data_IF_968484033906
#
_entry.id   IF_968484033906
#
_cell.length_a   1.000
_cell.length_b   1.000
_cell.length_c   1.000
_cell.angle_alpha   90.00
_cell.angle_beta   90.00
_cell.angle_gamma   90.00
#
_symmetry.space_group_name_H-M   'P 1'
#
loop_
_entity.id
_entity.type
_entity.pdbx_description
1 polymer ?
#
# COMPACT_ATOMS: atom_id res chain seq x y z
N UNK A 1 -16.10 -12.85 -18.10
CA UNK A 1 -15.06 -11.74 -17.81
C UNK A 1 -13.79 -12.17 -17.42
N UNK A 2 -13.11 -11.05 -18.07
CA UNK A 2 -11.43 -10.93 -17.97
C UNK A 2 -11.14 -10.77 -16.78
N UNK A 3 -10.07 -11.32 -16.31
CA UNK A 3 -9.32 -11.16 -15.03
C UNK A 3 -8.77 -9.50 -15.07
N UNK A 4 -8.90 -9.01 -13.93
CA UNK A 4 -7.71 -7.58 -14.42
C UNK A 4 -6.56 -7.71 -14.93
N UNK A 5 -6.16 -7.08 -15.16
CA UNK A 5 -4.68 -7.12 -15.99
C UNK A 5 -3.56 -6.35 -14.98
N UNK A 6 -3.09 -6.70 -14.59
CA UNK A 6 -1.62 -6.22 -13.53
C UNK A 6 -1.32 -4.65 -14.07
N UNK A 7 -1.55 -3.88 -13.25
CA UNK A 7 -1.11 -2.29 -14.27
C UNK A 7 0.60 -2.43 -14.11
N UNK A 8 0.50 -1.14 -15.21
CA UNK A 8 1.80 -1.62 -16.38
C UNK A 8 3.05 -1.41 -15.03
N UNK A 9 4.10 -1.86 -15.36
CA UNK A 9 4.54 -1.78 -14.02
C UNK A 9 5.69 -0.18 -14.30
N UNK A 10 5.78 0.06 -15.49
CA UNK A 10 6.06 1.81 -16.33
C UNK A 10 4.64 2.12 -15.14
N UNK A 11 3.75 2.07 -15.56
CA UNK A 11 2.94 3.23 -14.79
C UNK A 11 2.14 3.45 -13.24
N UNK A 12 2.41 2.25 -12.66
CA UNK A 12 2.91 2.27 -11.08
C UNK A 12 4.28 3.11 -10.96
N UNK A 13 5.15 3.00 -11.90
CA UNK A 13 6.53 3.51 -11.48
C UNK A 13 6.15 5.23 -12.12
N UNK A 14 5.29 5.85 -12.87
CA UNK A 14 5.58 6.85 -13.42
C UNK A 14 4.92 7.90 -11.80
N UNK A 15 3.63 7.11 -11.38
CA UNK A 15 2.52 7.46 -10.11
C UNK A 15 3.40 7.71 -9.13
N UNK A 16 4.35 6.89 -8.90
CA UNK A 16 5.25 6.22 -7.51
C UNK A 16 6.42 7.68 -7.30
N UNK A 17 6.64 7.89 -8.00
CA UNK A 17 7.69 9.10 -8.50
C UNK A 17 9.25 8.40 -8.11
N UNK A 18 9.50 7.66 -7.85
CA UNK A 18 11.11 7.41 -7.52
C UNK A 18 11.99 7.10 -8.68
N UNK A 19 12.71 6.53 -8.02
CA UNK A 19 14.00 6.36 -9.12
C UNK A 19 14.77 5.23 -9.51
N UNK A 20 14.42 4.68 -10.21
CA UNK A 20 14.74 2.87 -10.23
C UNK A 20 16.19 2.32 -9.72
N UNK A 21 16.52 0.96 -9.13
CA UNK A 21 17.60 0.76 -8.43
C UNK A 21 17.97 0.72 -10.35
N UNK A 22 19.49 1.11 -10.33
CA UNK A 22 19.95 0.84 -11.35
C UNK A 22 20.65 -0.41 -11.54
N UNK A 23 20.14 -0.98 -12.41
CA UNK A 23 20.19 -2.37 -12.83
C UNK A 23 22.03 -3.03 -13.25
N UNK A 24 22.32 -3.92 -12.46
CA UNK A 24 23.32 -4.56 -12.14
C UNK A 24 23.23 -6.12 -12.38
N UNK A 25 23.23 -5.61 -14.21
CA UNK A 25 23.18 -6.45 -15.39
C UNK A 25 24.84 -7.30 -15.20
N UNK A 26 24.75 -8.34 -14.13
CA UNK A 26 25.55 -9.20 -14.14
C UNK A 26 25.77 -10.12 -15.11
N UNK A 27 26.67 -10.00 -15.96
CA UNK A 27 26.84 -11.29 -16.59
C UNK A 27 26.71 -12.60 -16.55
N UNK A 28 25.85 -13.47 -16.68
CA UNK A 28 26.39 -14.54 -16.56
C UNK A 28 25.93 -15.94 -17.90
N UNK A 29 26.97 -16.48 -18.44
CA UNK A 29 27.27 -17.35 -19.41
C UNK A 29 26.59 -18.02 -19.78
N UNK A 30 25.74 -18.65 -20.67
CA UNK A 30 25.13 -19.88 -21.19
C UNK A 30 26.18 -20.81 -21.08
N UNK A 31 25.61 -22.08 -20.35
CA UNK A 31 26.41 -23.14 -20.53
C UNK A 31 25.26 -24.48 -20.53
N UNK A 32 25.10 -24.66 -21.61
CA UNK A 32 24.17 -26.09 -21.80
C UNK A 32 25.30 -27.05 -21.68
N UNK A 33 24.46 -28.32 -21.07
CA UNK A 33 24.47 -29.46 -21.53
C UNK A 33 23.80 -30.51 -21.38
N UNK A 34 23.09 -31.35 -22.62
CA UNK A 34 22.73 -32.08 -22.87
C UNK A 34 21.83 -33.05 -22.69
N UNK A 35 20.82 -33.44 -23.26
CA UNK A 35 19.65 -34.61 -23.13
C UNK A 35 20.45 -35.96 -22.66
N UNK A 36 19.55 -37.03 -22.03
CA UNK A 36 19.42 -38.58 -22.41
C UNK A 36 18.20 -38.99 -21.95
N UNK A 37 17.68 -39.89 -21.78
CA UNK A 37 16.32 -40.82 -22.71
C UNK A 37 15.81 -41.58 -21.65
N UNK A 38 14.83 -42.45 -22.02
CA UNK A 38 14.31 -43.69 -21.27
C UNK A 38 13.52 -43.09 -20.29
N UNK A 39 12.10 -43.61 -20.71
CA UNK A 39 11.12 -45.24 -20.78
C UNK A 39 10.82 -45.53 -19.01
N UNK A 40 10.01 -46.28 -19.09
CA UNK A 40 8.21 -46.71 -20.00
C UNK A 40 7.11 -46.74 -19.53
N UNK A 41 6.31 -46.59 -19.90
CA UNK A 41 4.19 -46.74 -19.90
C UNK A 41 4.41 -48.23 -19.07
N UNK A 42 3.16 -48.07 -18.20
CA UNK A 42 2.25 -49.37 -18.53
C UNK A 42 0.76 -48.48 -17.17
N UNK A 43 -0.22 -48.25 -18.48
CA UNK A 43 -2.11 -48.25 -17.88
C UNK A 43 -2.24 -49.58 -16.61
N UNK A 44 -2.83 -49.53 -15.69
CA UNK A 44 -3.91 -50.89 -15.64
C UNK A 44 -5.20 -50.54 -14.62
N UNK A 45 -6.63 -50.46 -14.69
CA UNK A 45 -7.29 -50.48 -14.11
C UNK A 45 -7.63 -51.98 -13.89
N UNK A 46 -7.96 -52.41 -12.09
CA UNK A 46 -8.66 -53.38 -11.79
C UNK A 46 -9.76 -52.87 -10.19
N UNK A 47 -11.28 -53.32 -10.61
CA UNK A 47 -12.19 -53.71 -9.79
C UNK A 47 -12.54 -54.73 -9.72
N UNK A 48 -12.78 -55.34 -8.22
CA UNK A 48 -13.66 -56.52 -8.02
C UNK A 48 -14.27 -56.62 -6.36
N UNK A 49 -15.34 -56.52 -6.24
CA UNK A 49 -16.12 -57.42 -5.18
C UNK A 49 -16.07 -57.23 -4.02
N UNK A 50 -16.87 -57.07 -2.60
CA UNK A 50 -18.05 -58.25 -2.32
C UNK A 50 -17.99 -59.74 -2.25
N UNK A 51 -18.66 -60.06 -1.29
CA UNK A 51 -19.50 -59.17 0.13
C UNK A 51 -19.40 -59.47 1.38
N UNK A 52 -19.89 -60.00 2.33
CA UNK A 52 -20.51 -60.91 3.28
C UNK A 52 -20.65 -60.42 4.72
N UNK A 53 -21.52 -61.20 5.52
CA UNK A 53 -21.01 -61.06 7.14
C UNK A 53 -21.83 -59.58 7.80
N UNK A 54 -22.94 -59.80 8.00
CA UNK A 54 -23.96 -59.85 9.28
C UNK A 54 -23.42 -59.11 10.69
N UNK A 55 -25.11 -58.56 11.32
CA UNK A 55 -25.63 -58.85 12.18
C UNK A 55 -24.80 -58.17 13.87
N UNK A 56 -25.65 -56.75 13.97
CA UNK A 56 -26.50 -56.96 14.91
C UNK A 56 -27.09 -55.42 15.31
N UNK A 57 -28.16 -55.38 16.00
CA UNK A 57 -29.51 -54.40 16.47
C UNK A 57 -28.93 -53.84 17.46
N UNK A 58 -29.14 -52.01 17.44
CA UNK A 58 -29.42 -51.61 18.52
C UNK A 58 -30.88 -50.18 18.18
N UNK A 59 -31.15 -49.97 19.31
CA UNK A 59 -32.58 -49.05 18.74
C UNK A 59 -32.27 -47.89 19.04
N UNK A 60 -33.35 -46.63 18.21
CA UNK A 60 -32.94 -45.62 18.06
C UNK A 60 -34.35 -44.48 17.52
N UNK A 61 -35.00 -44.27 18.30
CA UNK A 61 -36.38 -43.48 17.72
C UNK A 61 -36.33 -42.18 17.02
N UNK A 62 -36.44 -42.45 15.52
CA UNK A 62 -36.22 -41.16 14.89
C UNK A 62 -37.45 -40.56 14.73
N UNK A 63 -37.83 -39.08 15.97
CA UNK A 63 -38.70 -38.25 15.46
C UNK A 63 -38.19 -37.54 14.38
N UNK A 64 -39.37 -37.58 13.47
CA UNK A 64 -39.41 -36.85 12.19
C UNK A 64 -39.54 -35.25 12.45
N UNK A 65 -38.64 -34.37 12.22
CA UNK A 65 -38.77 -33.00 12.18
C UNK A 65 -40.20 -32.27 11.27
N UNK A 66 -41.19 -31.71 11.93
CA UNK A 66 -42.09 -31.42 11.16
C UNK A 66 -41.64 -29.74 10.70
N UNK A 67 -42.70 -29.89 9.48
CA UNK A 67 -42.68 -28.46 8.73
C UNK A 67 -42.21 -27.55 9.44
N UNK A 68 -42.79 -26.67 10.89
CA UNK A 68 -41.93 -25.68 11.34
C UNK A 68 -41.00 -25.89 12.09
N UNK A 69 -40.83 -26.65 12.44
CA UNK A 69 -38.97 -27.02 12.99
C UNK A 69 -38.13 -26.81 11.60
N UNK A 70 -37.80 -27.19 10.49
CA UNK A 70 -37.68 -27.43 9.63
C UNK A 70 -37.36 -25.65 9.08
N UNK A 71 -38.44 -25.00 8.98
CA UNK A 71 -38.80 -23.67 8.67
C UNK A 71 -37.75 -22.88 9.56
N UNK A 72 -37.73 -23.41 10.96
CA UNK A 72 -37.17 -22.59 12.04
C UNK A 72 -35.39 -22.74 12.28
N UNK A 73 -34.83 -24.07 11.55
CA UNK A 73 -33.98 -23.94 11.03
C UNK A 73 -33.18 -23.60 10.06
N UNK A 74 -33.99 -23.55 9.06
CA UNK A 74 -33.31 -22.83 7.77
C UNK A 74 -33.03 -21.41 7.63
N UNK A 75 -34.34 -20.41 8.65
CA UNK A 75 -34.71 -19.18 8.98
C UNK A 75 -32.86 -18.50 9.99
N UNK A 76 -33.18 -19.74 11.06
CA UNK A 76 -31.96 -19.41 11.59
C UNK A 76 -30.43 -20.25 10.70
N UNK A 77 -30.32 -20.80 10.12
CA UNK A 77 -28.95 -21.26 9.13
C UNK A 77 -29.09 -19.67 7.80
N UNK A 78 -29.62 -19.47 7.51
CA UNK A 78 -29.86 -18.02 6.95
C UNK A 78 -29.33 -17.17 7.59
N UNK A 79 -29.58 -16.58 8.76
CA UNK A 79 -29.29 -15.73 9.59
C UNK A 79 -27.85 -15.71 10.12
N UNK A 80 -27.34 -16.97 10.22
CA UNK A 80 -25.99 -17.58 10.66
C UNK A 80 -25.12 -17.03 8.91
N UNK A 81 -25.57 -17.78 8.18
CA UNK A 81 -25.00 -17.41 6.83
C UNK A 81 -24.71 -15.66 6.94
N UNK A 82 -25.85 -14.91 7.03
CA UNK A 82 -25.62 -13.33 6.63
C UNK A 82 -24.32 -12.88 7.76
N UNK A 83 -24.23 -13.93 8.90
CA UNK A 83 -23.44 -13.00 9.77
C UNK A 83 -21.65 -13.87 9.10
N UNK A 84 -21.76 -14.78 8.61
CA UNK A 84 -20.53 -15.25 7.87
C UNK A 84 -19.74 -14.63 7.08
N UNK A 85 -20.87 -13.43 6.59
CA UNK A 85 -19.99 -12.42 5.73
C UNK A 85 -18.79 -11.45 6.04
N UNK A 86 -18.04 -12.54 7.32
CA UNK A 86 -17.30 -11.24 7.75
C UNK A 86 -15.77 -11.26 6.06
N UNK A 87 -15.99 -10.03 5.70
CA UNK A 87 -14.95 -9.62 4.78
C UNK A 87 -13.34 -9.59 5.82
N UNK A 88 -12.80 -10.18 5.23
CA UNK A 88 -11.09 -11.00 5.73
C UNK A 88 -10.44 -9.56 5.34
N UNK A 89 -10.64 -8.57 5.83
CA UNK A 89 -9.47 -7.36 5.48
C UNK A 89 -8.42 -8.15 5.82
N UNK A 90 -7.04 -7.79 5.30
CA UNK A 90 -5.60 -7.75 5.40
C UNK A 90 -5.10 -7.18 6.80
N UNK A 91 -5.36 -7.61 7.71
CA UNK A 91 -5.09 -7.07 8.91
C UNK A 91 -3.52 -6.54 9.10
N UNK A 92 -3.80 -4.79 9.17
CA UNK A 92 -2.72 -4.07 9.12
C UNK A 92 -2.88 -3.60 10.46
N UNK A 93 -1.27 -2.91 10.80
CA UNK A 93 -1.02 -2.05 11.92
C UNK A 93 -0.65 -0.86 12.22
N UNK A 94 -0.47 0.13 11.30
CA UNK A 94 -0.30 1.31 11.32
C UNK A 94 -0.44 2.16 9.90
N UNK A 95 -0.68 3.16 9.59
CA UNK A 95 -0.61 3.67 7.97
C UNK A 95 0.67 4.62 8.40
N UNK A 96 1.70 4.62 6.91
CA UNK A 96 2.53 6.01 6.96
C UNK A 96 1.74 6.70 5.81
N UNK A 97 1.63 8.14 6.70
CA UNK A 97 0.85 9.16 6.00
C UNK A 97 2.24 9.78 5.04
N UNK A 98 2.28 9.86 4.03
CA UNK A 98 3.48 10.42 3.07
C UNK A 98 3.54 11.53 2.33
N UNK A 99 3.92 12.71 2.91
CA UNK A 99 4.04 13.78 2.07
C UNK A 99 4.98 13.91 1.32
N UNK A 100 5.19 14.49 0.10
CA UNK A 100 6.67 15.01 -0.67
C UNK A 100 6.47 16.46 -0.90
N UNK A 101 7.61 16.80 -0.99
CA UNK A 101 8.15 18.04 -1.94
C UNK A 101 7.90 18.23 -3.16
N UNK A 102 7.00 19.49 -3.29
CA UNK A 102 7.45 19.45 -4.90
C UNK A 102 8.43 19.93 -6.02
N UNK A 103 9.18 20.82 -5.06
CA UNK A 103 10.85 21.03 -5.52
C UNK A 103 11.50 20.28 -5.84
N UNK A 104 11.59 18.96 -5.09
CA UNK A 104 12.14 17.75 -4.93
C UNK A 104 11.59 16.77 -6.01
N UNK A 105 10.27 16.80 -6.75
CA UNK A 105 10.04 16.04 -7.47
C UNK A 105 10.03 16.59 -8.69
N UNK A 106 10.11 18.08 -9.07
CA UNK A 106 10.25 18.62 -10.13
C UNK A 106 11.42 19.26 -10.64
N UNK A 107 12.72 19.30 -9.99
CA UNK A 107 14.12 19.31 -9.79
C UNK A 107 14.77 18.28 -9.84
N UNK A 108 14.13 17.53 -10.85
CA UNK A 108 15.22 16.06 -11.49
C UNK A 108 15.28 15.92 -12.96
N UNK A 109 16.09 15.03 -13.35
CA UNK A 109 16.43 14.97 -14.90
C UNK A 109 15.14 14.34 -15.53
N UNK A 110 14.05 13.79 -14.83
CA UNK A 110 12.50 13.28 -15.12
C UNK A 110 11.80 15.06 -15.61
N UNK A 111 11.99 15.83 -14.44
CA UNK A 111 11.20 17.04 -14.63
C UNK A 111 10.21 16.92 -14.10
N UNK A 112 8.77 17.72 -14.28
CA UNK A 112 7.45 17.31 -13.57
C UNK A 112 6.61 18.29 -14.78
N UNK A 113 5.36 18.07 -14.44
CA UNK A 113 4.17 18.92 -15.20
C UNK A 113 3.18 19.14 -13.76
N UNK A 114 2.73 20.44 -14.11
CA UNK A 114 1.68 20.79 -13.48
C UNK A 114 -0.09 20.24 -13.74
N UNK A 115 -0.71 19.97 -12.45
CA UNK A 115 -1.85 19.50 -13.03
C UNK A 115 -2.76 21.16 -13.66
N UNK A 116 -4.37 20.23 -14.37
CA UNK A 116 -5.05 21.50 -14.87
C UNK A 116 -5.30 22.73 -13.85
N UNK A 117 -5.42 22.31 -12.88
CA UNK A 117 -5.53 23.31 -11.65
C UNK A 117 -4.26 24.40 -11.56
N UNK A 118 -3.49 24.29 -12.39
CA UNK A 118 -2.16 24.84 -12.43
C UNK A 118 -1.12 24.71 -11.77
N UNK A 119 0.01 25.47 -10.89
CA UNK A 119 1.25 25.26 -10.22
C UNK A 119 0.45 24.75 -9.02
N UNK A 120 0.91 24.18 -8.41
CA UNK A 120 0.75 23.75 -6.88
C UNK A 120 1.68 25.10 -5.93
N UNK A 121 0.88 24.73 -4.45
CA UNK A 121 1.51 25.69 -3.91
C UNK A 121 2.93 25.22 -3.39
N UNK A 122 3.67 26.09 -2.76
CA UNK A 122 4.89 26.02 -2.53
C UNK A 122 5.12 25.11 -0.85
N UNK A 123 4.48 23.88 -0.42
CA UNK A 123 4.17 23.67 0.49
C UNK A 123 4.17 22.17 -0.04
N UNK A 124 4.45 21.19 1.42
CA UNK A 124 4.40 19.32 0.78
C UNK A 124 3.03 19.30 0.69
N UNK A 125 2.84 18.18 -0.55
CA UNK A 125 2.00 17.80 -0.99
C UNK A 125 1.46 16.40 -0.69
N UNK A 126 -0.07 15.68 -0.29
CA UNK A 126 0.25 14.33 -0.49
C UNK A 126 0.96 13.26 -1.11
N UNK A 127 1.49 12.22 -0.93
CA UNK A 127 1.80 11.56 -1.78
C UNK A 127 0.33 10.03 -1.61
N UNK A 128 1.20 9.71 -0.22
CA UNK A 128 -0.53 8.70 0.42
C UNK A 128 -0.69 8.72 1.37
N UNK A 129 -1.69 7.72 1.91
CA UNK A 129 -1.87 6.85 3.65
C UNK A 129 -1.99 5.75 2.87
N UNK A 130 -0.47 4.73 3.71
CA UNK A 130 -0.44 3.40 3.02
C UNK A 130 -0.63 2.72 4.68
N UNK A 131 -1.31 1.52 4.23
CA UNK A 131 -1.29 0.49 5.31
C UNK A 131 -0.18 0.39 5.33
N UNK A 132 0.13 -0.44 6.61
CA UNK A 132 1.85 -1.00 6.89
C UNK A 132 1.32 -1.92 7.81
N UNK A 133 2.51 -3.13 7.85
CA UNK A 133 3.17 -4.43 9.01
C UNK A 133 4.11 -3.66 9.73
N UNK A 134 3.46 -3.88 11.33
CA UNK A 134 4.80 -3.57 12.19
C UNK A 134 6.19 -4.60 12.10
N UNK A 135 5.39 -5.72 11.75
CA UNK A 135 6.29 -6.75 11.06
C UNK A 135 6.04 -7.57 10.25
N UNK A 136 6.88 -7.31 9.13
CA UNK A 136 6.88 -7.82 7.96
C UNK A 136 6.87 -9.29 8.10
N UNK A 137 5.28 -9.81 7.11
CA UNK A 137 5.24 -11.02 6.89
C UNK A 137 5.63 -12.00 6.02
N UNK A 138 5.67 -13.49 5.78
CA UNK A 138 6.19 -14.02 4.99
C UNK A 138 4.91 -14.67 4.00
N UNK A 139 5.46 -14.95 2.95
CA UNK A 139 4.29 -15.50 1.80
C UNK A 139 3.75 -16.80 2.31
N UNK A 140 3.92 -17.57 3.08
CA UNK A 140 3.20 -18.10 4.14
C UNK A 140 2.37 -17.95 5.44
N UNK A 141 3.14 -16.38 5.81
CA UNK A 141 2.08 -16.30 6.84
C UNK A 141 1.05 -14.96 6.43
N UNK A 142 0.88 -15.03 5.05
CA UNK A 142 -0.11 -14.63 4.43
C UNK A 142 -1.32 -15.60 4.11
N UNK A 143 -0.44 -16.41 2.77
CA UNK A 143 -1.72 -17.63 2.19
C UNK A 143 -2.19 -18.24 3.37
N UNK A 144 -1.59 -18.46 4.32
CA UNK A 144 -2.19 -19.73 5.80
C UNK A 144 -1.32 -21.03 5.24
N UNK A 145 -0.49 -20.99 4.16
CA UNK A 145 -0.23 -22.28 3.71
C UNK A 145 1.16 -22.84 4.49
N UNK A 146 1.53 -23.54 4.74
CA UNK A 146 3.18 -24.42 4.80
C UNK A 146 4.23 -23.99 4.21
N UNK A 147 5.12 -22.90 4.67
CA UNK A 147 5.70 -22.60 3.41
C UNK A 147 7.15 -24.30 2.89
N UNK A 148 6.78 -24.26 2.05
CA UNK A 148 7.83 -25.16 1.00
C UNK A 148 8.77 -25.07 -0.29
N UNK A 149 7.70 -23.70 -0.96
CA UNK A 149 8.36 -23.64 -2.46
C UNK A 149 8.68 -22.34 -2.66
N UNK A 150 8.10 -21.11 -1.80
CA UNK A 150 8.52 -19.88 -1.77
C UNK A 150 9.73 -19.56 -1.31
N UNK A 151 10.75 -18.89 -1.83
CA UNK A 151 11.97 -18.52 -1.53
C UNK A 151 11.76 -17.11 -0.62
N UNK A 152 11.47 -17.30 0.56
CA UNK A 152 11.16 -16.35 1.64
C UNK A 152 11.24 -14.85 1.75
N UNK A 153 10.51 -14.81 0.55
CA UNK A 153 10.45 -13.38 -0.03
C UNK A 153 9.07 -12.64 1.30
N UNK A 154 9.08 -11.75 1.72
CA UNK A 154 8.47 -11.02 3.03
C UNK A 154 7.62 -9.79 2.24
N UNK A 155 6.94 -9.87 2.39
CA UNK A 155 5.83 -8.71 2.33
C UNK A 155 5.32 -7.38 3.94
N UNK A 156 5.72 -6.25 3.54
CA UNK A 156 5.86 -5.25 4.77
C UNK A 156 4.72 -4.50 4.90
N UNK A 157 3.64 -4.73 3.71
CA UNK A 157 2.18 -3.94 3.64
C UNK A 157 1.14 -4.89 2.75
N UNK A 158 -0.23 -4.38 3.16
CA UNK A 158 -0.73 -4.92 1.77
C UNK A 158 -1.32 -3.68 1.34
N UNK A 159 -1.77 -4.68 0.09
CA UNK A 159 -1.99 -3.34 -1.48
C UNK A 159 -3.09 -4.72 -1.91
N UNK A 160 -3.49 -3.59 -3.23
CA UNK A 160 -4.86 -4.32 -4.16
C UNK A 160 -5.72 -5.22 -3.16
N UNK A 161 -6.03 -4.57 -2.38
CA UNK A 161 -6.89 -5.54 -1.32
C UNK A 161 -8.43 -6.13 -1.78
N UNK A 162 -8.87 -5.17 -2.52
CA UNK A 162 -10.04 -5.95 -3.09
C UNK A 162 -10.06 -4.69 -4.49
N UNK A 163 -11.39 -4.79 -5.38
CA UNK A 163 -11.33 -4.13 -6.50
C UNK A 163 -12.13 -3.32 -6.77
N UNK A 164 -12.82 -2.43 -6.15
CA UNK A 164 -13.19 -1.42 -5.72
C UNK A 164 -12.92 -0.26 -6.15
N UNK A 165 -12.93 0.62 -7.42
CA UNK A 165 -12.73 1.23 -7.93
C UNK A 165 -13.11 2.69 -7.17
N UNK A 166 -12.32 3.71 -6.74
CA UNK A 166 -12.27 5.42 -6.86
C UNK A 166 -13.75 5.85 -7.27
N UNK A 167 -14.89 6.01 -6.56
CA UNK A 167 -16.02 6.61 -7.15
C UNK A 167 -15.80 8.10 -6.55
N UNK A 168 -15.72 8.77 -7.82
CA UNK A 168 -15.90 10.30 -7.76
C UNK A 168 -16.94 11.33 -6.77
N UNK A 169 -18.30 10.78 -6.63
CA UNK A 169 -19.98 10.89 -5.90
C UNK A 169 -18.68 10.93 -4.84
N UNK A 170 -18.64 10.16 -4.06
CA UNK A 170 -18.14 9.55 -2.54
C UNK A 170 -17.27 10.90 -2.15
N UNK A 171 -16.25 11.29 -3.16
CA UNK A 171 -15.02 12.20 -2.17
C UNK A 171 -15.51 13.41 -3.01
N UNK A 172 -16.86 13.96 -3.60
CA UNK A 172 -17.30 14.87 -4.22
C UNK A 172 -17.03 16.29 -3.92
N UNK A 173 -17.18 16.40 -2.26
CA UNK A 173 -16.78 17.78 -1.25
C UNK A 173 -15.24 17.62 -1.33
N UNK A 174 -14.64 16.50 -1.19
CA UNK A 174 -13.16 16.97 -0.71
C UNK A 174 -12.35 17.48 -2.21
N UNK A 175 -12.82 17.03 -3.42
CA UNK A 175 -12.44 17.27 -4.69
C UNK A 175 -11.41 18.21 -4.79
N UNK A 176 -12.02 19.81 -4.49
CA UNK A 176 -11.16 20.74 -4.54
C UNK A 176 -9.95 20.85 -3.48
N UNK A 177 -10.33 20.36 -2.10
CA UNK A 177 -8.82 19.83 -0.98
C UNK A 177 -8.07 19.19 -1.39
N UNK A 178 -8.34 18.02 -2.29
CA UNK A 178 -7.65 16.93 -3.04
C UNK A 178 -6.54 17.41 -4.43
N UNK A 179 -7.20 18.46 -4.93
CA UNK A 179 -6.55 19.31 -6.14
C UNK A 179 -5.23 20.12 -5.48
N UNK A 180 -5.63 20.85 -4.41
CA UNK A 180 -5.12 21.58 -3.69
C UNK A 180 -3.42 20.66 -2.65
N UNK A 181 -3.72 19.85 -2.22
CA UNK A 181 -3.12 19.18 -1.55
C UNK A 181 -2.62 17.79 -1.48
N UNK A 182 -2.61 17.31 -2.31
CA UNK A 182 -2.49 15.95 -3.02
C UNK A 182 -2.85 15.94 -4.63
N UNK A 183 -1.95 16.86 -5.40
CA UNK A 183 -2.10 17.11 -6.67
C UNK A 183 -1.25 15.76 -7.62
N UNK A 184 -1.43 15.02 -8.89
CA UNK A 184 0.21 14.77 -9.40
C UNK A 184 0.68 15.60 -9.96
N UNK A 185 2.33 15.45 -10.02
CA UNK A 185 3.15 15.76 -10.44
C UNK A 185 3.96 15.50 -12.03
N UNK A 186 2.73 14.34 -12.26
CA UNK A 186 3.50 13.32 -13.42
C UNK A 186 3.33 13.40 -14.56
N UNK A 187 3.84 13.58 -15.17
CA UNK A 187 3.47 14.04 -16.91
C UNK A 187 2.52 13.04 -17.71
N UNK A 188 2.73 11.85 -17.80
CA UNK A 188 2.34 10.41 -17.87
C UNK A 188 0.72 10.50 -16.98
N UNK A 189 -0.66 10.30 -18.12
CA UNK A 189 -2.13 10.40 -16.80
C UNK A 189 -1.99 11.79 -16.07
N UNK A 190 -1.55 13.23 -16.25
CA UNK A 190 -1.33 14.29 -15.43
C UNK A 190 -2.45 14.49 -15.33
N UNK A 191 -3.56 13.59 -14.81
CA UNK A 191 -4.99 14.65 -13.72
C UNK A 191 -4.71 13.88 -12.35
N UNK A 192 -5.34 15.13 -11.16
CA UNK A 192 -5.30 14.28 -10.07
C UNK A 192 -5.88 13.05 -9.60
N UNK A 193 -6.82 12.90 -10.24
CA UNK A 193 -7.82 11.99 -10.37
C UNK A 193 -7.26 10.49 -10.65
N UNK A 194 -6.36 10.21 -11.95
CA UNK A 194 -5.75 9.41 -12.14
C UNK A 194 -4.51 8.71 -11.43
N UNK A 195 -4.29 9.78 -10.31
CA UNK A 195 -3.29 9.67 -9.03
C UNK A 195 -4.36 9.09 -8.04
N UNK A 196 -5.85 9.74 -7.50
CA UNK A 196 -6.18 9.32 -6.41
C UNK A 196 -7.02 8.09 -6.60
N UNK A 197 -6.87 7.51 -7.77
CA UNK A 197 -7.89 6.17 -8.28
C UNK A 197 -6.66 5.12 -7.83
N UNK A 198 -5.10 5.33 -8.04
CA UNK A 198 -4.50 4.66 -7.94
C UNK A 198 -3.89 4.65 -6.73
N UNK A 199 -3.81 5.43 -5.89
CA UNK A 199 -3.53 5.62 -4.43
C UNK A 199 -4.70 5.04 -3.62
N UNK A 200 -5.90 4.84 -3.87
CA UNK A 200 -7.24 3.92 -3.57
C UNK A 200 -7.41 3.09 -3.61
N UNK A 201 -7.31 2.37 -5.10
CA UNK A 201 -6.91 0.99 -5.70
C UNK A 201 -5.87 0.05 -5.00
N UNK A 202 -5.24 0.78 -5.07
CA UNK A 202 -3.43 -0.19 -4.11
C UNK A 202 -3.71 0.06 -2.86
N UNK A 203 -3.87 1.44 -2.06
CA UNK A 203 -3.84 1.34 -0.50
C UNK A 203 -5.15 1.44 -0.09
N UNK A 204 -6.06 2.66 -0.45
CA UNK A 204 -7.06 2.85 0.11
C UNK A 204 -8.19 1.12 0.77
N UNK A 205 -8.08 0.65 -0.68
CA UNK A 205 -8.75 -0.79 -0.25
C UNK A 205 -8.30 -1.89 0.63
N UNK A 206 -7.09 -1.58 1.38
CA UNK A 206 -6.68 -1.93 2.38
C UNK A 206 -7.19 -1.32 3.94
N UNK A 207 -7.37 -0.12 3.77
CA UNK A 207 -7.21 0.73 4.70
C UNK A 207 -8.29 0.52 6.16
N UNK A 208 -9.22 -0.46 5.92
CA UNK A 208 -10.71 -0.62 6.54
C UNK A 208 -11.41 0.44 6.46
N UNK A 209 -11.06 1.59 6.40
CA UNK A 209 -11.85 2.84 5.75
C UNK A 209 -12.95 3.22 4.13
N UNK A 210 -13.78 3.72 4.20
CA UNK A 210 -14.16 3.85 2.91
C UNK A 210 -13.76 4.87 2.27
N UNK A 211 -14.03 5.44 0.97
CA UNK A 211 -13.32 5.95 0.23
C UNK A 211 -13.76 7.45 0.61
N UNK A 212 -14.72 8.59 1.16
CA UNK A 212 -14.51 9.50 1.82
C UNK A 212 -13.74 9.68 2.84
N UNK A 213 -13.79 8.79 3.74
CA UNK A 213 -13.18 8.69 5.04
C UNK A 213 -11.32 8.28 5.14
N UNK A 214 -10.88 7.86 4.07
CA UNK A 214 -9.44 7.35 3.70
C UNK A 214 -9.10 9.06 3.25
N UNK A 215 -9.75 9.60 2.53
CA UNK A 215 -9.41 11.11 1.68
C UNK A 215 -9.33 11.94 2.74
N UNK A 216 -10.40 12.22 3.60
CA UNK A 216 -10.55 13.21 4.62
C UNK A 216 -9.85 13.03 5.96
N UNK A 217 -9.28 11.57 6.42
CA UNK A 217 -8.45 11.43 7.06
C UNK A 217 -6.90 12.10 7.01
N UNK A 218 -6.31 11.67 5.71
CA UNK A 218 -4.83 11.85 5.14
C UNK A 218 -4.93 13.63 4.98
N UNK A 219 -5.92 14.28 4.40
CA UNK A 219 -6.40 15.68 3.90
C UNK A 219 -6.13 16.22 5.57
N UNK A 220 -7.14 15.68 6.78
CA UNK A 220 -6.90 16.22 7.61
C UNK A 220 -5.62 16.22 8.38
N UNK A 221 -4.95 14.90 8.34
CA UNK A 221 -3.85 14.82 8.92
C UNK A 221 -2.64 15.87 8.68
N UNK A 222 -2.24 16.27 7.00
CA UNK A 222 -2.19 16.74 6.76
C UNK A 222 -2.20 18.52 7.08
N UNK A 223 -3.15 19.08 7.01
CA UNK A 223 -3.84 20.37 7.90
C UNK A 223 -3.23 20.18 8.91
N UNK A 224 -3.38 19.48 10.27
CA UNK A 224 -3.16 19.32 11.52
C UNK A 224 -1.78 19.34 11.75
N UNK A 225 -0.90 18.83 10.79
CA UNK A 225 0.48 18.60 10.75
C UNK A 225 1.49 19.36 9.80
N UNK A 226 1.32 20.05 9.52
CA UNK A 226 1.79 20.77 8.35
C UNK A 226 3.54 21.08 8.39
N UNK A 227 3.87 20.54 7.70
CA UNK A 227 5.13 19.82 7.20
C UNK A 227 6.12 21.68 7.30
N UNK A 228 4.96 22.53 6.15
CA UNK A 228 6.42 23.13 5.75
C UNK A 228 6.26 24.69 6.76
N UNK A 229 4.65 24.59 7.34
CA UNK A 229 4.93 25.54 8.58
C UNK A 229 5.78 25.39 9.76
N UNK A 230 6.35 23.65 10.52
CA UNK A 230 6.62 23.34 11.52
C UNK A 230 8.22 23.41 11.00
N UNK A 231 8.71 23.35 9.54
CA UNK A 231 9.82 23.50 9.09
C UNK A 231 10.66 24.51 9.55
N UNK A 232 9.24 25.75 8.83
CA UNK A 232 10.07 27.49 8.60
C UNK A 232 9.61 27.95 9.81
N UNK A 233 9.15 27.46 10.89
CA UNK A 233 9.07 27.98 11.98
C UNK A 233 10.70 27.83 13.35
N UNK A 234 11.47 27.08 12.65
CA UNK A 234 12.94 26.57 12.68
C UNK A 234 14.01 27.26 11.80
N UNK A 235 13.56 27.68 10.76
CA UNK A 235 14.07 28.47 9.73
C UNK A 235 14.54 27.69 8.60
N UNK A 236 14.31 26.67 8.27
CA UNK A 236 14.42 25.55 7.58
C UNK A 236 13.24 25.57 6.42
N UNK A 237 14.10 26.24 5.16
CA UNK A 237 12.69 27.06 4.64
C UNK A 237 13.29 26.66 3.04
N UNK A 238 12.74 27.26 1.97
CA UNK A 238 12.80 26.38 0.25
C UNK A 238 14.01 27.42 -0.02
N UNK A 239 14.86 26.60 -0.77
CA UNK A 239 16.54 27.46 -1.00
C UNK A 239 17.05 26.41 -1.59
N UNK A 240 17.79 27.15 -3.00
CA UNK A 240 18.58 26.27 -3.72
C UNK A 240 20.32 26.62 -3.72
N UNK A 241 20.44 27.42 -2.66
CA UNK A 241 22.12 27.32 -2.17
C UNK A 241 21.86 27.32 -0.61
N UNK A 242 21.38 26.86 0.57
CA UNK A 242 21.06 26.79 1.63
C UNK A 242 21.30 24.65 1.35
N UNK A 243 21.52 24.16 2.74
CA UNK A 243 21.73 22.74 3.29
C UNK A 243 21.04 23.12 4.93
N UNK A 244 20.63 21.79 4.93
CA UNK A 244 19.67 21.97 6.17
C UNK A 244 20.30 20.32 6.90
N UNK A 245 20.81 19.97 8.49
CA UNK A 245 21.21 18.96 8.69
C UNK A 245 20.28 18.12 9.04
N UNK A 246 20.31 16.85 8.55
CA UNK A 246 18.84 15.77 9.10
C UNK A 246 18.90 15.85 10.20
N UNK A 247 19.51 15.79 11.24
CA UNK A 247 19.05 16.04 12.36
C UNK A 247 17.91 17.05 12.60
N UNK A 248 18.45 18.34 12.20
CA UNK A 248 17.61 19.68 12.60
C UNK A 248 15.87 19.34 11.51
N UNK A 249 15.78 18.96 10.74
CA UNK A 249 15.09 18.54 10.23
C UNK A 249 14.08 17.58 11.04
N UNK A 250 14.91 16.30 11.31
CA UNK A 250 13.78 15.46 12.14
C UNK A 250 13.54 15.86 13.68
N UNK A 251 14.39 16.71 14.25
CA UNK A 251 14.27 17.24 15.26
C UNK A 251 13.29 18.86 15.60
N UNK A 252 13.01 19.46 14.52
CA UNK A 252 11.99 20.72 14.32
C UNK A 252 10.49 19.64 13.67
N UNK A 253 10.73 18.44 12.66
CA UNK A 253 9.35 17.68 12.69
C UNK A 253 8.67 16.89 13.99
N UNK A 254 9.73 16.59 15.19
CA UNK A 254 9.46 16.37 16.43
C UNK A 254 8.83 16.93 17.22
N UNK A 255 9.42 18.57 17.10
CA UNK A 255 9.09 19.30 18.26
C UNK A 255 8.17 20.05 17.67
N UNK A 256 7.65 19.88 16.42
CA UNK A 256 6.38 20.85 15.99
C UNK A 256 5.34 19.94 15.94
N UNK A 257 4.97 18.25 15.58
CA UNK A 257 4.05 17.40 15.61
C UNK A 257 3.64 16.46 17.06
N UNK A 258 5.09 16.85 17.47
CA UNK A 258 5.33 15.36 18.77
C UNK A 258 6.31 14.26 17.92
N UNK A 259 6.28 13.61 17.40
CA UNK A 259 6.60 12.44 16.62
C UNK A 259 7.85 12.29 15.47
N UNK A 260 8.57 11.02 15.79
CA UNK A 260 9.57 11.17 14.87
C UNK A 260 9.62 10.63 13.43
N UNK A 261 9.80 11.04 12.34
CA UNK A 261 9.26 10.78 11.72
C UNK A 261 10.43 10.02 10.36
N UNK A 262 9.95 9.19 8.95
CA UNK A 262 10.97 8.97 8.33
C UNK A 262 11.72 10.37 7.03
N UNK A 263 12.70 10.48 7.06
CA UNK A 263 12.81 11.59 5.77
C UNK A 263 13.53 10.48 4.65
N UNK A 264 13.08 10.65 3.36
CA UNK A 264 13.29 10.51 2.31
C UNK A 264 14.19 11.27 1.39
N UNK A 265 14.80 10.92 0.94
CA UNK A 265 15.82 11.82 -0.29
C UNK A 265 15.98 11.40 -1.74
N UNK A 266 16.11 12.16 -2.62
CA UNK A 266 16.07 12.26 -3.93
C UNK A 266 17.50 12.75 -4.54
N UNK A 267 17.65 12.94 -5.44
CA UNK A 267 18.62 13.61 -6.41
C UNK A 267 18.00 14.57 -7.40
N UNK A 268 18.78 15.93 -6.99
CA UNK A 268 18.63 16.86 -8.19
C UNK A 268 18.84 16.92 -9.16
N UNK A 269 18.99 17.82 -10.32
CA UNK A 269 19.57 17.78 -11.75
C UNK A 269 21.29 17.84 -11.69
N UNK A 270 21.57 18.66 -10.63
CA UNK A 270 23.20 18.68 -10.51
C UNK A 270 23.84 17.58 -9.67
N UNK A 271 23.29 17.02 -8.92
CA UNK A 271 23.63 15.79 -8.26
C UNK A 271 23.57 16.02 -6.72
N UNK A 272 23.17 16.84 -6.21
CA UNK A 272 22.64 17.60 -4.84
C UNK A 272 21.93 16.23 -4.37
N UNK A 273 21.75 16.31 -2.65
CA UNK A 273 20.99 15.29 -2.18
C UNK A 273 19.71 16.44 -1.21
N UNK A 274 18.61 16.26 -2.22
CA UNK A 274 17.47 16.96 -1.13
C UNK A 274 16.38 16.37 -0.65
N UNK A 275 15.67 16.40 0.36
CA UNK A 275 14.52 16.16 1.14
C UNK A 275 13.27 16.50 0.05
N UNK A 276 13.22 14.71 -0.48
CA UNK A 276 11.94 14.38 -1.14
C UNK A 276 10.78 14.26 -0.77
N UNK A 277 10.76 13.39 0.16
CA UNK A 277 9.44 12.38 1.02
C UNK A 277 9.63 12.31 2.11
N UNK A 278 8.63 13.07 3.75
CA UNK A 278 8.53 12.62 4.81
C UNK A 278 7.41 11.77 5.39
N UNK A 279 7.73 10.74 5.93
CA UNK A 279 6.64 9.23 6.36
C UNK A 279 6.22 9.97 7.66
N UNK A 280 5.23 9.96 8.38
CA UNK A 280 5.15 10.12 9.42
C UNK A 280 4.01 8.98 9.86
N UNK A 281 4.18 8.54 11.23
CA UNK A 281 3.00 7.21 11.28
C UNK A 281 1.45 7.28 12.13
N UNK A 282 0.54 6.91 11.79
CA UNK A 282 -0.53 7.12 12.03
C UNK A 282 -0.87 5.77 12.33
N UNK A 283 -2.33 5.87 13.33
CA UNK A 283 -2.82 4.79 13.72
C UNK A 283 -4.00 4.22 12.95
N UNK A 284 -4.21 2.91 13.34
CA UNK A 284 -5.36 2.21 12.34
C UNK A 284 -6.50 3.12 11.81
N UNK A 285 -6.79 4.19 13.37
CA UNK A 285 -8.46 4.46 12.28
C UNK A 285 -8.31 5.82 11.44
N UNK A 286 -6.49 6.01 11.36
CA UNK A 286 -6.17 7.15 10.55
C UNK A 286 -6.54 9.17 11.64
N UNK A 287 -6.49 8.51 12.62
CA UNK A 287 -6.83 9.76 13.54
C UNK A 287 -6.08 10.13 13.96
N UNK A 288 -4.89 9.69 14.48
CA UNK A 288 -3.47 10.52 15.46
C UNK A 288 -2.26 10.25 14.68
N UNK A 289 -1.46 10.83 15.17
CA UNK A 289 -0.11 10.26 14.51
C UNK A 289 0.79 9.55 15.80
N UNK A 290 1.35 8.64 15.69
CA UNK A 290 2.00 7.91 16.33
C UNK A 290 3.39 7.57 16.50
N UNK A 291 4.28 7.24 16.96
CA UNK A 291 5.80 6.88 16.82
C UNK A 291 5.67 5.87 16.06
N UNK A 292 6.85 5.86 15.24
CA UNK A 292 6.41 4.66 13.97
C UNK A 292 7.06 3.22 14.75
N UNK A 293 6.08 1.79 14.65
CA UNK A 293 6.68 0.83 15.29
C UNK A 293 7.43 0.26 14.44
N UNK A 294 8.74 0.73 13.50
CA UNK A 294 9.55 0.22 12.83
C UNK A 294 10.94 1.24 12.59
N UNK A 295 11.82 1.05 12.89
CA UNK A 295 12.97 1.34 12.75
C UNK A 295 13.31 1.79 11.18
N UNK A 296 12.38 3.45 11.23
CA UNK A 296 12.80 4.03 9.70
C UNK A 296 14.39 4.85 9.38
N UNK A 297 14.14 3.56 8.88
CA UNK A 297 15.89 4.51 7.89
C UNK A 297 15.50 5.02 6.81
N UNK A 298 16.01 6.23 6.38
CA UNK A 298 16.11 7.05 5.47
C UNK A 298 17.09 6.85 4.31
N UNK A 299 17.26 7.10 3.04
CA UNK A 299 18.51 6.89 2.63
C UNK A 299 19.12 8.72 2.53
N UNK A 300 18.55 9.41 3.18
CA UNK A 300 19.01 10.77 3.45
C UNK A 300 20.83 10.90 3.91
N UNK A 301 21.40 11.64 3.31
CA UNK A 301 22.43 11.73 4.16
C UNK A 301 22.79 12.89 5.33
N UNK A 302 24.24 13.38 5.66
CA UNK A 302 23.79 14.17 6.71
C UNK A 302 23.14 15.57 6.74
N UNK A 303 23.23 15.83 5.84
CA UNK A 303 23.11 17.39 5.22
C UNK A 303 22.08 17.34 3.47
N UNK A 304 21.25 17.79 3.46
CA UNK A 304 20.29 18.21 2.42
C UNK A 304 19.68 19.70 2.08
N UNK A 305 19.28 19.36 0.86
CA UNK A 305 18.70 20.75 0.10
C UNK A 305 17.21 20.72 0.52
N UNK A 306 16.51 21.47 0.59
CA UNK A 306 14.98 21.57 0.51
C UNK A 306 14.58 22.86 -0.74
N UNK A 307 14.59 22.23 -2.01
CA UNK A 307 15.30 23.66 -3.20
C UNK A 307 14.02 24.40 -3.30
N UNK A 308 13.57 25.43 -3.80
CA UNK A 308 12.83 26.30 -4.39
C UNK A 308 11.58 25.52 -5.26
N UNK A 309 10.95 25.85 -5.23
CA UNK A 309 9.54 25.77 -6.27
C UNK A 309 8.77 26.79 -7.03
#
# INVERSE_FOLDING_TARGET
>A
MSPASSPDLDYIWFMEGTLPPESSYDNQTDEDPSEDEEEDDDDDEEWSNVEEDDDNDDDGGDEKPTAKMKLVVVLSALLLLSLAAVSSAEEFDFFYLVQQWPGSFCDTKTGCCFPDTGKPATDFSIHGMWPNYAKCKTQGELDGVIEMVTKGKKKCWPEFCNSEPLQLWEIKDLVKELDANWPTLACKGGKSIEFWSHEWEKHGTCSDLGQHGYFAAALGLKARHNLTAVLADTGIVPSDSETYSLSSINDAIKEGTGFAAKLECNRGVAGEVQLYQVYQCVDRSGENLIDCPVPVQGNCKNRVQLPAF
#
